data_IF_375275734379
#
_entry.id   IF_375275734379
#
_cell.length_a   1.000
_cell.length_b   1.000
_cell.length_c   1.000
_cell.angle_alpha   90.00
_cell.angle_beta   90.00
_cell.angle_gamma   90.00
#
_symmetry.space_group_name_H-M   'P 1'
#
loop_
_entity.id
_entity.type
_entity.pdbx_description
1 polymer ?
#
# COMPACT_ATOMS: atom_id res chain seq x y z
N UNK A 1 -85.42 -6.81 -1.96
CA UNK A 1 -85.07 -7.85 -3.23
C UNK A 1 -84.57 -7.22 -4.60
N UNK A 2 -83.63 -7.13 -4.74
CA UNK A 2 -82.78 -6.68 -5.81
C UNK A 2 -81.23 -6.49 -5.34
N UNK A 3 -80.60 -7.37 -6.60
CA UNK A 3 -79.41 -7.55 -6.86
C UNK A 3 -78.96 -7.12 -7.30
N UNK A 4 -77.46 -5.85 -7.07
CA UNK A 4 -76.58 -5.63 -8.93
C UNK A 4 -75.37 -5.44 -8.13
N UNK A 5 -74.58 -6.36 -9.47
CA UNK A 5 -73.28 -6.97 -8.72
C UNK A 5 -71.91 -5.94 -9.62
N UNK A 6 -70.85 -6.18 -8.88
CA UNK A 6 -69.85 -5.28 -8.53
C UNK A 6 -68.76 -5.82 -10.01
N UNK A 7 -68.41 -5.05 -10.32
CA UNK A 7 -67.40 -4.86 -11.63
C UNK A 7 -65.95 -6.03 -10.98
N UNK A 8 -65.42 -6.79 -11.70
CA UNK A 8 -64.01 -6.96 -11.49
C UNK A 8 -62.64 -6.31 -11.64
N UNK A 9 -62.11 -5.84 -11.01
CA UNK A 9 -60.85 -5.42 -11.53
C UNK A 9 -59.37 -5.65 -11.55
N UNK A 10 -59.19 -6.23 -12.77
CA UNK A 10 -58.16 -6.99 -13.12
C UNK A 10 -57.00 -6.61 -12.62
N UNK A 11 -55.77 -6.74 -11.86
CA UNK A 11 -54.58 -6.28 -11.59
C UNK A 11 -53.71 -7.57 -12.31
N UNK A 12 -53.35 -5.91 -13.75
CA UNK A 12 -52.20 -6.60 -14.21
C UNK A 12 -50.69 -6.50 -13.14
N UNK A 13 -50.00 -7.99 -12.97
CA UNK A 13 -48.95 -7.59 -12.66
C UNK A 13 -47.53 -7.44 -13.34
N UNK A 14 -47.19 -5.92 -13.26
CA UNK A 14 -46.21 -5.44 -14.03
C UNK A 14 -44.63 -6.36 -13.60
N UNK A 15 -43.81 -7.15 -14.41
CA UNK A 15 -42.64 -7.36 -13.60
C UNK A 15 -41.68 -6.61 -13.57
N UNK A 16 -40.90 -6.33 -12.13
CA UNK A 16 -40.08 -6.11 -11.35
C UNK A 16 -39.17 -6.92 -12.15
N UNK A 17 -38.29 -5.71 -13.11
CA UNK A 17 -36.98 -6.44 -13.50
C UNK A 17 -36.03 -6.27 -12.60
N UNK A 18 -35.72 -7.30 -11.81
CA UNK A 18 -34.74 -6.98 -10.78
C UNK A 18 -33.29 -7.04 -11.81
N UNK A 19 -32.47 -6.06 -11.48
CA UNK A 19 -31.37 -5.69 -12.16
C UNK A 19 -30.49 -5.85 -10.65
N UNK A 20 -29.57 -7.45 -11.39
CA UNK A 20 -28.55 -8.13 -11.22
C UNK A 20 -27.31 -7.12 -10.91
N UNK A 21 -27.38 -6.49 -9.88
CA UNK A 21 -25.88 -5.73 -9.70
C UNK A 21 -24.96 -7.04 -9.81
N UNK A 22 -24.47 -7.51 -10.97
CA UNK A 22 -23.02 -8.46 -10.34
C UNK A 22 -21.91 -7.45 -9.77
N UNK A 23 -21.41 -8.33 -8.26
CA UNK A 23 -20.12 -7.45 -8.16
C UNK A 23 -18.97 -7.09 -8.88
N UNK A 24 -18.75 -5.84 -8.88
CA UNK A 24 -17.39 -5.45 -9.24
C UNK A 24 -16.42 -6.78 -9.08
N UNK A 25 -15.94 -7.38 -9.56
CA UNK A 25 -14.54 -8.01 -9.06
C UNK A 25 -13.48 -6.92 -8.84
N UNK A 26 -13.02 -7.46 -7.99
CA UNK A 26 -12.33 -6.52 -7.31
C UNK A 26 -10.75 -6.48 -7.83
N UNK A 27 -10.65 -5.34 -8.71
CA UNK A 27 -9.67 -4.96 -9.55
C UNK A 27 -8.57 -4.47 -8.86
N UNK A 28 -7.37 -4.82 -9.22
CA UNK A 28 -6.23 -4.04 -8.79
C UNK A 28 -6.24 -2.54 -8.73
N UNK A 29 -5.84 -1.68 -8.57
CA UNK A 29 -6.38 -0.08 -8.31
C UNK A 29 -6.03 0.51 -9.74
N UNK A 30 -6.62 0.67 -10.71
CA UNK A 30 -6.63 1.31 -12.22
C UNK A 30 -6.22 2.65 -12.02
N UNK A 31 -5.59 2.93 -13.14
CA UNK A 31 -5.03 4.17 -13.48
C UNK A 31 -6.05 5.34 -13.54
N UNK A 32 -5.86 6.67 -13.03
CA UNK A 32 -7.18 7.44 -13.07
C UNK A 32 -7.98 7.59 -14.28
N UNK A 33 -9.33 7.38 -14.35
CA UNK A 33 -9.93 7.68 -15.33
C UNK A 33 -9.90 9.54 -15.77
N UNK A 34 -9.58 9.90 -15.08
CA UNK A 34 -9.54 11.64 -15.83
C UNK A 34 -8.17 11.40 -16.53
N UNK A 35 -8.08 11.88 -17.70
CA UNK A 35 -7.15 12.05 -18.18
C UNK A 35 -5.45 13.04 -17.46
N UNK A 36 -6.25 14.31 -16.98
CA UNK A 36 -5.25 14.72 -16.22
C UNK A 36 -4.76 14.18 -15.62
N UNK A 37 -5.44 14.12 -14.35
CA UNK A 37 -4.87 12.98 -13.35
C UNK A 37 -4.25 11.78 -13.64
N UNK A 38 -4.80 11.33 -15.22
CA UNK A 38 -3.98 9.69 -15.59
C UNK A 38 -2.38 10.46 -15.48
N UNK A 39 -2.56 11.77 -16.22
CA UNK A 39 -1.27 12.24 -17.04
C UNK A 39 -0.37 12.44 -15.87
N UNK A 40 -0.69 13.03 -14.93
CA UNK A 40 0.18 13.71 -13.42
C UNK A 40 0.30 12.32 -13.13
N UNK A 41 -0.28 10.87 -12.36
CA UNK A 41 0.08 9.84 -11.86
C UNK A 41 1.27 9.25 -12.40
N UNK A 42 1.22 9.19 -14.00
CA UNK A 42 2.43 8.82 -15.08
C UNK A 42 3.64 9.53 -14.66
N UNK A 43 3.58 11.02 -14.90
CA UNK A 43 4.33 11.72 -14.64
C UNK A 43 5.44 11.11 -13.10
N UNK A 44 5.20 10.80 -12.10
CA UNK A 44 6.00 10.22 -10.95
C UNK A 44 6.00 8.68 -11.28
N UNK A 45 5.62 8.00 -12.05
CA UNK A 45 6.25 6.50 -12.59
C UNK A 45 7.37 5.98 -12.12
N UNK A 46 8.24 6.83 -13.00
CA UNK A 46 9.97 6.57 -12.83
C UNK A 46 10.01 7.07 -10.99
N UNK A 47 9.79 8.14 -10.54
CA UNK A 47 10.26 8.50 -9.09
C UNK A 47 9.51 7.02 -8.48
N UNK A 48 8.98 6.53 -8.42
CA UNK A 48 7.91 5.42 -7.61
C UNK A 48 8.40 4.22 -7.86
N UNK A 49 8.85 3.99 -9.22
CA UNK A 49 9.41 2.85 -9.31
C UNK A 49 11.29 2.76 -9.38
N UNK A 50 11.56 4.05 -8.87
CA UNK A 50 12.99 3.72 -8.56
C UNK A 50 13.47 2.84 -8.32
N UNK A 51 14.94 2.01 -8.86
CA UNK A 51 15.68 1.75 -8.01
C UNK A 51 16.72 2.37 -7.31
N UNK A 52 16.83 1.82 -5.74
CA UNK A 52 17.53 2.91 -5.15
C UNK A 52 18.71 1.88 -4.39
N UNK A 53 20.01 1.92 -4.82
CA UNK A 53 20.49 1.15 -4.03
C UNK A 53 22.37 1.91 -3.33
N UNK A 54 21.46 2.95 -2.60
CA UNK A 54 22.47 4.46 -1.91
C UNK A 54 22.57 3.31 -0.18
N UNK A 55 21.52 2.75 0.20
CA UNK A 55 21.57 2.33 1.30
C UNK A 55 21.61 0.74 1.28
N UNK A 56 22.39 -0.16 1.63
CA UNK A 56 21.96 -1.38 2.09
C UNK A 56 21.23 -1.92 2.64
N UNK A 57 20.95 -0.84 4.22
CA UNK A 57 20.37 -1.59 4.84
C UNK A 57 19.38 -0.08 5.52
N UNK A 58 18.05 0.14 5.34
CA UNK A 58 17.35 1.19 5.78
C UNK A 58 15.64 1.02 5.73
N UNK A 59 14.88 2.02 6.27
CA UNK A 59 13.82 2.33 6.01
C UNK A 59 13.09 3.66 5.86
N UNK A 60 11.68 3.25 4.95
CA UNK A 60 11.53 4.76 4.78
C UNK A 60 10.20 4.97 4.60
N UNK A 61 9.50 5.97 4.34
CA UNK A 61 7.79 6.08 3.86
C UNK A 61 7.68 5.67 2.39
N UNK A 62 7.65 4.47 2.14
CA UNK A 62 7.43 4.37 0.48
C UNK A 62 6.39 5.44 -0.18
N UNK A 63 5.01 6.10 0.45
CA UNK A 63 4.12 7.13 -0.20
C UNK A 63 4.09 8.42 0.06
N UNK A 64 4.98 8.83 1.23
CA UNK A 64 4.74 10.35 1.31
C UNK A 64 6.70 10.36 1.64
N UNK A 65 6.34 12.38 1.37
CA UNK A 65 7.72 12.79 1.14
C UNK A 65 7.82 13.93 2.17
N UNK A 66 9.08 14.65 1.95
CA UNK A 66 9.17 15.98 2.87
C UNK A 66 8.67 17.10 2.59
N UNK A 67 7.72 17.98 3.17
CA UNK A 67 6.69 18.71 2.16
C UNK A 67 5.51 18.31 2.08
N UNK A 68 5.22 17.20 1.86
CA UNK A 68 4.03 16.47 1.10
C UNK A 68 2.88 17.16 2.04
N UNK A 69 1.86 17.50 1.36
CA UNK A 69 0.26 18.19 2.18
C UNK A 69 -0.63 17.32 1.86
N UNK A 70 -1.41 16.56 2.90
CA UNK A 70 -2.25 15.35 2.76
C UNK A 70 -3.06 15.71 3.87
N UNK A 71 -4.94 15.00 3.57
CA UNK A 71 -5.75 15.42 4.22
C UNK A 71 -6.24 14.10 5.19
N UNK A 72 -6.43 14.72 6.64
CA UNK A 72 -6.75 13.60 7.76
C UNK A 72 -8.26 13.13 7.58
N UNK A 73 -8.43 11.46 7.81
CA UNK A 73 -7.32 10.91 7.98
C UNK A 73 -6.18 10.36 6.85
N UNK A 74 -4.86 10.29 6.45
CA UNK A 74 -4.63 9.63 5.61
C UNK A 74 -3.59 8.33 6.35
N UNK A 75 -2.78 7.38 4.84
CA UNK A 75 -2.05 6.53 4.73
C UNK A 75 -0.92 7.26 4.96
N UNK A 76 -0.44 5.75 5.38
CA UNK A 76 1.32 5.78 5.77
C UNK A 76 1.95 4.60 5.33
N UNK A 77 2.66 4.40 4.41
CA UNK A 77 3.39 2.79 4.07
C UNK A 77 4.41 2.84 4.42
N UNK A 78 5.41 1.60 4.64
CA UNK A 78 6.71 1.36 6.00
C UNK A 78 7.24 0.61 4.16
N UNK A 79 8.68 1.38 4.26
CA UNK A 79 9.54 0.28 2.95
C UNK A 79 10.63 -0.03 4.23
N UNK A 80 11.33 -1.08 3.86
CA UNK A 80 12.73 -1.42 4.50
C UNK A 80 13.45 -2.11 3.17
N UNK A 81 14.77 -1.72 3.48
CA UNK A 81 16.05 -2.55 2.67
C UNK A 81 16.85 -3.15 3.30
N UNK A 82 17.66 -4.44 2.59
CA UNK A 82 18.51 -5.26 3.58
C UNK A 82 17.90 -6.01 4.88
N UNK A 83 16.67 -5.71 5.06
CA UNK A 83 16.30 -6.74 6.22
C UNK A 83 14.74 -7.04 6.03
N UNK A 84 14.16 -8.42 6.46
CA UNK A 84 12.68 -8.75 6.65
C UNK A 84 12.13 -7.83 7.40
N UNK A 85 10.65 -8.17 7.73
CA UNK A 85 9.25 -7.95 8.77
C UNK A 85 9.03 -8.84 9.40
N UNK A 86 9.28 -8.91 10.67
CA UNK A 86 8.54 -9.74 11.65
C UNK A 86 8.04 -9.77 12.57
N UNK A 87 6.52 -10.00 13.56
CA UNK A 87 6.21 -9.41 14.68
C UNK A 87 7.23 -9.32 16.02
N UNK A 88 6.95 -8.42 16.61
CA UNK A 88 7.57 -8.29 17.75
C UNK A 88 7.51 -9.88 18.59
N UNK A 89 8.58 -9.76 19.75
CA UNK A 89 8.42 -10.91 20.59
C UNK A 89 9.12 -12.16 19.35
N UNK A 90 9.75 -11.93 18.60
CA UNK A 90 9.80 -13.38 17.67
C UNK A 90 11.55 -13.26 16.82
N UNK A 91 12.54 -14.26 18.03
CA UNK A 91 14.16 -13.10 17.63
C UNK A 91 14.34 -13.90 15.70
N UNK A 92 15.03 -12.70 15.27
CA UNK A 92 15.55 -12.69 14.48
C UNK A 92 16.56 -12.02 13.95
N UNK A 93 18.19 -12.29 13.33
CA UNK A 93 19.20 -11.44 13.27
C UNK A 93 19.11 -10.30 12.16
N UNK A 94 18.01 -10.57 11.34
CA UNK A 94 18.05 -10.04 10.33
C UNK A 94 16.90 -9.21 9.44
N UNK A 95 15.94 -9.26 10.63
CA UNK A 95 14.71 -8.98 10.70
C UNK A 95 13.80 -8.07 12.57
N UNK A 96 12.77 -6.88 11.76
CA UNK A 96 12.56 -6.60 12.61
C UNK A 96 10.95 -6.06 12.53
N UNK A 97 10.82 -4.90 13.39
CA UNK A 97 9.13 -4.51 12.94
C UNK A 97 9.37 -2.84 12.82
N UNK A 98 8.84 -2.39 12.30
CA UNK A 98 8.30 -0.94 12.01
C UNK A 98 8.17 -0.20 13.19
N UNK A 99 8.67 1.24 13.67
CA UNK A 99 7.66 2.02 14.81
C UNK A 99 7.18 3.45 13.73
N UNK A 100 6.31 4.52 14.31
CA UNK A 100 6.42 5.51 13.91
C UNK A 100 6.61 6.80 14.69
N UNK A 101 7.28 7.71 14.77
CA UNK A 101 7.98 8.74 15.28
C UNK A 101 6.91 10.30 15.33
N UNK A 102 5.90 10.83 15.79
CA UNK A 102 5.36 11.52 15.48
C UNK A 102 5.61 12.83 16.54
N UNK A 103 6.39 13.87 15.98
CA UNK A 103 6.33 14.74 16.31
C UNK A 103 7.31 15.19 17.88
N UNK A 104 8.67 13.52 17.84
CA UNK A 104 9.53 13.60 19.17
C UNK A 104 10.51 12.97 18.22
N UNK A 105 12.25 13.08 18.78
CA UNK A 105 13.05 13.20 18.29
C UNK A 105 13.34 11.62 18.78
N UNK A 106 14.35 11.00 18.17
CA UNK A 106 14.67 9.63 18.35
C UNK A 106 14.98 9.45 19.72
N UNK A 107 14.69 8.07 20.54
CA UNK A 107 15.35 7.54 21.83
C UNK A 107 16.85 8.01 21.58
N UNK A 108 16.83 8.13 22.93
CA UNK A 108 18.42 8.50 23.55
C UNK A 108 18.96 7.38 23.60
N UNK A 109 18.42 6.00 24.44
CA UNK A 109 19.02 5.08 24.65
C UNK A 109 18.69 4.39 23.74
N UNK A 110 19.47 3.42 23.16
CA UNK A 110 19.13 2.16 22.01
C UNK A 110 19.60 1.09 22.83
N UNK A 111 19.47 0.85 23.73
CA UNK A 111 19.48 -0.78 24.48
C UNK A 111 18.14 -1.35 25.49
N UNK A 112 17.78 0.05 25.66
CA UNK A 112 16.62 -0.31 26.11
C UNK A 112 15.15 0.03 25.08
N UNK A 113 14.19 -0.62 25.14
CA UNK A 113 13.06 -0.89 24.04
C UNK A 113 12.36 0.33 24.08
N UNK A 114 11.60 1.08 22.96
CA UNK A 114 11.36 2.17 22.42
C UNK A 114 9.77 2.16 23.65
N UNK A 115 9.85 3.73 24.25
CA UNK A 115 8.56 4.15 24.96
C UNK A 115 7.34 3.61 23.83
N UNK A 116 5.96 3.11 25.06
CA UNK A 116 4.45 2.59 24.16
C UNK A 116 4.22 4.37 24.49
N UNK A 117 3.65 5.22 23.85
CA UNK A 117 3.34 6.51 23.69
C UNK A 117 2.22 6.59 22.55
N UNK A 118 1.74 8.35 22.33
CA UNK A 118 0.99 8.65 21.40
C UNK A 118 1.99 9.03 20.52
N UNK A 119 3.26 9.53 20.89
CA UNK A 119 4.30 9.94 19.74
C UNK A 119 5.10 9.14 19.30
N UNK A 120 5.27 8.01 20.07
CA UNK A 120 6.16 6.98 19.54
C UNK A 120 5.25 5.34 18.99
N UNK A 121 4.39 5.40 17.99
CA UNK A 121 3.63 3.91 17.59
C UNK A 121 4.19 2.74 17.14
N UNK A 122 3.28 1.83 17.46
CA UNK A 122 4.49 0.65 17.54
C UNK A 122 3.72 -0.57 16.41
N UNK A 123 4.35 -0.93 15.53
CA UNK A 123 3.80 -1.74 14.50
C UNK A 123 4.23 -3.27 14.67
N UNK A 124 4.22 -4.16 15.82
CA UNK A 124 4.78 -4.76 16.37
C UNK A 124 4.23 -6.14 15.87
N UNK A 125 2.99 -6.28 14.78
CA UNK A 125 2.50 -7.21 14.00
C UNK A 125 3.01 -7.81 12.75
N UNK A 126 4.21 -7.41 12.47
CA UNK A 126 4.43 -7.02 10.92
C UNK A 126 3.88 -6.38 10.05
N UNK A 127 2.98 -5.04 10.60
CA UNK A 127 2.38 -3.80 9.59
C UNK A 127 3.36 -3.61 8.35
N UNK A 128 2.56 -3.26 7.33
CA UNK A 128 3.24 -2.30 6.40
C UNK A 128 2.94 -1.25 6.08
N UNK A 129 2.08 -0.45 7.00
CA UNK A 129 1.67 0.71 6.45
C UNK A 129 0.36 0.91 8.05
N UNK A 130 0.20 2.24 7.69
CA UNK A 130 -0.88 2.47 9.07
C UNK A 130 -1.90 3.72 8.57
N UNK A 131 -2.99 4.09 8.91
CA UNK A 131 -3.61 5.21 9.08
C UNK A 131 -3.54 6.42 10.40
N UNK A 132 -2.78 7.27 10.04
CA UNK A 132 -2.36 8.00 10.91
C UNK A 132 -3.63 9.29 10.83
N UNK A 133 -4.41 9.83 11.83
CA UNK A 133 -5.37 10.83 12.08
C UNK A 133 -4.84 11.78 12.79
N UNK A 134 -4.43 12.60 12.45
CA UNK A 134 -3.58 14.22 12.97
C UNK A 134 -4.30 15.07 12.46
N UNK A 135 -4.22 16.44 13.58
CA UNK A 135 -5.21 17.45 13.36
C UNK A 135 -4.32 18.20 12.37
N UNK A 136 -5.37 18.96 12.08
CA UNK A 136 -4.64 20.11 10.82
C UNK A 136 -3.21 20.57 11.39
N UNK A 137 -2.22 21.07 10.49
CA UNK A 137 -1.20 21.48 11.29
C UNK A 137 -0.07 20.78 10.40
N UNK A 138 1.00 21.61 10.76
CA UNK A 138 2.69 21.20 10.53
C UNK A 138 3.18 19.82 11.66
N UNK A 139 3.29 18.70 11.20
CA UNK A 139 4.07 17.46 11.44
C UNK A 139 5.33 16.77 11.35
N UNK A 140 5.87 16.08 12.15
CA UNK A 140 7.36 15.42 11.37
C UNK A 140 7.17 14.10 12.15
N UNK A 141 7.37 13.39 11.23
CA UNK A 141 7.10 11.87 11.41
C UNK A 141 9.05 10.80 10.92
N UNK A 142 9.50 10.65 11.35
CA UNK A 142 10.23 9.27 10.83
C UNK A 142 9.88 7.85 11.30
N UNK A 143 10.59 7.18 10.62
CA UNK A 143 10.44 5.31 11.01
C UNK A 143 11.33 5.05 11.74
N UNK A 144 11.58 4.06 12.69
CA UNK A 144 12.65 3.60 13.08
C UNK A 144 12.13 2.19 13.57
N UNK A 145 13.19 1.18 13.09
CA UNK A 145 13.40 -0.02 12.99
C UNK A 145 13.62 -0.54 14.23
N UNK A 146 13.17 -1.93 14.55
CA UNK A 146 13.84 -2.59 16.07
C UNK A 146 13.57 -3.78 16.10
N UNK A 147 14.33 -4.50 16.54
CA UNK A 147 14.58 -5.82 17.26
C UNK A 147 12.99 -6.85 17.58
N UNK A 148 12.66 -7.88 17.90
CA UNK A 148 12.19 -8.40 18.50
C UNK A 148 11.62 -7.88 20.20
N UNK A 149 12.15 -7.09 20.74
CA UNK A 149 12.36 -6.95 22.37
C UNK A 149 11.79 -5.67 22.15
N UNK A 150 11.66 -4.52 20.66
CA UNK A 150 11.48 -3.19 20.48
C UNK A 150 12.52 -2.45 21.12
N UNK A 151 13.62 -3.15 20.67
CA UNK A 151 15.23 -2.00 21.10
C UNK A 151 15.83 -1.82 19.69
N UNK A 152 16.01 -0.47 19.65
CA UNK A 152 16.54 -0.21 18.48
C UNK A 152 17.64 -0.52 17.25
N UNK A 153 17.55 -1.04 16.21
CA UNK A 153 18.73 -1.21 15.45
C UNK A 153 19.28 -0.15 14.71
N UNK A 154 18.80 1.24 14.93
CA UNK A 154 18.67 2.59 14.63
C UNK A 154 19.18 2.14 12.99
N UNK A 155 18.34 1.65 12.53
CA UNK A 155 17.89 1.72 11.23
C UNK A 155 16.73 2.82 11.38
N UNK A 156 16.48 3.91 10.60
CA UNK A 156 15.51 5.19 11.02
C UNK A 156 15.44 5.99 9.51
N UNK A 157 14.37 6.09 9.04
CA UNK A 157 14.59 7.12 7.99
C UNK A 157 14.99 8.39 8.55
N UNK A 158 15.22 9.14 7.00
CA UNK A 158 15.05 10.89 7.23
C UNK A 158 13.73 11.34 8.32
N UNK A 159 14.15 12.37 9.03
CA UNK A 159 12.80 13.08 8.88
C UNK A 159 11.85 13.99 8.31
N UNK A 160 10.76 13.29 7.76
CA UNK A 160 9.37 14.30 7.40
C UNK A 160 8.54 14.87 7.88
N UNK A 161 8.46 16.50 7.02
CA UNK A 161 7.76 17.27 7.36
C UNK A 161 6.76 17.45 6.84
N UNK A 162 5.29 16.77 7.32
CA UNK A 162 3.88 17.11 6.43
C UNK A 162 3.15 18.45 7.13
N UNK A 163 1.93 18.48 6.11
CA UNK A 163 0.97 19.61 6.43
C UNK A 163 0.03 19.02 6.16
N UNK A 164 -0.75 18.68 7.50
CA UNK A 164 -2.15 18.17 7.24
C UNK A 164 -3.46 19.13 7.17
N UNK A 165 -3.31 19.33 6.09
CA UNK A 165 -4.40 20.55 5.44
C UNK A 165 -5.73 20.47 6.03
N UNK A 166 -6.50 19.53 6.15
CA UNK A 166 -7.83 19.47 6.99
C UNK A 166 -8.32 17.95 6.98
N UNK A 167 -10.04 17.81 7.18
CA UNK A 167 -10.63 16.33 7.11
C UNK A 167 -10.47 16.31 5.48
N UNK A 168 -10.84 15.03 5.41
CA UNK A 168 -11.05 14.48 4.42
C UNK A 168 -12.48 14.43 4.60
N UNK A 169 -13.23 14.39 5.15
CA UNK A 169 -14.79 14.44 4.98
C UNK A 169 -15.04 15.58 5.25
N UNK A 170 -16.04 16.24 4.11
CA UNK A 170 -16.46 17.59 4.03
C UNK A 170 -15.49 18.39 3.61
N UNK A 171 -14.31 18.09 3.10
CA UNK A 171 -13.60 18.81 2.00
C UNK A 171 -13.23 18.29 0.89
N UNK A 172 -13.71 18.54 -0.52
CA UNK A 172 -13.28 18.24 -1.27
C UNK A 172 -11.88 17.96 -2.22
N UNK A 173 -11.56 16.59 -2.51
CA UNK A 173 -10.40 16.26 -3.02
C UNK A 173 -9.96 17.52 -3.65
N UNK A 174 -8.59 17.98 -3.73
CA UNK A 174 -7.50 18.05 -5.23
C UNK A 174 -8.00 17.52 -6.09
N UNK A 175 -8.20 18.79 -7.16
CA UNK A 175 -8.20 18.00 -8.53
C UNK A 175 -7.18 18.71 -9.47
N UNK A 176 -6.99 17.66 -10.58
CA UNK A 176 -5.59 17.94 -12.11
C UNK A 176 -6.31 19.37 -12.35
N UNK A 177 -5.65 20.52 -12.46
CA UNK A 177 -6.05 21.61 -13.64
C UNK A 177 -5.12 21.50 -14.63
N UNK A 178 -6.01 21.86 -15.93
CA UNK A 178 -5.15 22.16 -17.03
C UNK A 178 -3.70 23.20 -16.89
N UNK A 179 -2.70 22.95 -17.34
CA UNK A 179 -1.84 24.02 -16.97
C UNK A 179 -1.06 24.52 -15.71
N UNK A 180 -1.81 23.78 -14.53
CA UNK A 180 -1.39 24.28 -13.41
C UNK A 180 -0.36 23.14 -12.65
N UNK A 181 1.04 22.76 -12.62
CA UNK A 181 1.42 22.30 -11.77
C UNK A 181 1.25 21.60 -10.78
N UNK A 182 1.12 22.60 -9.60
CA UNK A 182 1.12 22.83 -8.44
C UNK A 182 -0.62 22.20 -8.03
N UNK A 183 -1.38 22.25 -9.03
CA UNK A 183 -2.72 21.22 -9.15
C UNK A 183 -2.57 19.77 -8.93
N UNK A 184 -1.40 19.55 -9.51
CA UNK A 184 -1.23 18.22 -9.97
C UNK A 184 -0.55 17.60 -8.68
N UNK A 185 0.75 18.63 -8.03
CA UNK A 185 1.73 17.97 -6.98
C UNK A 185 0.56 17.63 -5.85
N UNK A 186 -0.50 18.87 -5.88
CA UNK A 186 -1.53 18.56 -4.36
C UNK A 186 -2.41 17.48 -4.60
N UNK A 187 -3.33 17.19 -6.00
CA UNK A 187 -3.62 15.87 -6.50
C UNK A 187 -2.49 15.00 -5.77
N UNK A 188 -1.81 14.43 -6.27
CA UNK A 188 -0.61 13.52 -6.34
C UNK A 188 -0.30 13.33 -4.78
N UNK A 189 -0.02 14.18 -4.00
CA UNK A 189 0.57 13.80 -2.51
C UNK A 189 -0.99 13.90 -1.68
N UNK A 190 -2.47 14.09 -2.15
CA UNK A 190 -3.68 13.78 -1.37
C UNK A 190 -3.74 12.49 -2.38
N UNK A 191 -3.57 11.73 -3.28
CA UNK A 191 -3.68 10.28 -3.46
C UNK A 191 -3.38 9.32 -3.24
N UNK A 192 -1.94 9.78 -3.06
CA UNK A 192 -1.03 8.75 -2.43
C UNK A 192 -0.87 8.21 -1.05
N UNK A 193 -1.33 9.31 -0.11
CA UNK A 193 -1.58 8.97 1.38
C UNK A 193 -3.27 8.81 1.78
N UNK A 194 -3.77 8.92 0.15
CA UNK A 194 -5.43 8.58 0.47
C UNK A 194 -5.92 6.31 1.58
N UNK A 195 -6.31 6.87 2.08
CA UNK A 195 -6.66 5.27 2.89
C UNK A 195 -7.02 4.31 2.30
N UNK A 196 -6.67 3.44 1.74
CA UNK A 196 -7.27 2.53 1.21
C UNK A 196 -8.52 1.71 1.59
N UNK A 197 -9.87 1.54 1.00
CA UNK A 197 -10.83 1.64 1.05
C UNK A 197 -11.01 -0.03 1.30
N UNK A 198 -10.32 -0.90 1.98
CA UNK A 198 -10.47 -2.23 2.05
C UNK A 198 -11.84 -2.63 3.03
N UNK A 199 -12.37 -3.42 2.26
CA UNK A 199 -13.69 -4.17 3.20
C UNK A 199 -13.17 -4.95 3.67
N UNK A 200 -11.67 -5.90 4.11
CA UNK A 200 -11.23 -6.85 4.78
C UNK A 200 -9.48 -6.98 4.46
N UNK A 201 -9.43 -8.50 4.33
CA UNK A 201 -7.67 -8.82 4.45
C UNK A 201 -7.32 -8.59 2.99
N UNK A 202 -6.14 -7.62 2.96
CA UNK A 202 -5.82 -7.45 1.56
C UNK A 202 -3.81 -7.62 1.55
N UNK A 203 -3.48 -8.11 0.64
CA UNK A 203 -2.56 -7.82 -0.31
C UNK A 203 -1.79 -6.80 -1.46
N UNK A 204 -1.27 -6.29 -1.61
CA UNK A 204 -1.24 -5.09 -2.47
C UNK A 204 0.40 -4.50 -2.88
N UNK A 205 0.23 -4.33 -4.19
CA UNK A 205 1.32 -3.11 -4.56
C UNK A 205 1.04 -2.05 -4.20
N UNK A 206 2.18 -1.99 -3.78
CA UNK A 206 1.68 -0.26 -3.35
C UNK A 206 2.48 1.09 -4.51
N UNK A 207 3.01 0.85 -5.03
CA UNK A 207 3.61 2.35 -5.98
C UNK A 207 3.54 1.98 -7.20
N UNK A 208 2.32 1.29 -7.80
CA UNK A 208 2.13 0.89 -9.51
C UNK A 208 0.74 0.88 -9.16
N UNK A 209 0.04 0.78 -10.27
CA UNK A 209 -1.18 0.88 -10.78
C UNK A 209 -1.73 -0.18 -11.76
N UNK A 210 -2.89 -0.48 -11.84
CA UNK A 210 -3.48 -1.37 -13.41
C UNK A 210 -3.08 -0.85 -14.37
N UNK A 211 -2.24 -1.44 -15.66
CA UNK A 211 -1.92 -0.52 -17.04
C UNK A 211 -0.83 -0.34 -16.63
N UNK A 212 -0.04 0.50 -15.62
CA UNK A 212 1.21 1.30 -15.64
C UNK A 212 2.49 0.73 -16.42
N UNK A 213 2.88 1.78 -17.00
CA UNK A 213 4.70 1.29 -17.52
C UNK A 213 5.10 1.70 -16.90
N UNK A 214 6.22 0.81 -16.57
CA UNK A 214 7.63 1.32 -16.27
C UNK A 214 8.76 0.91 -16.45
N UNK A 215 10.16 1.42 -16.46
CA UNK A 215 11.47 1.18 -17.16
C UNK A 215 12.50 0.13 -16.11
N UNK A 216 12.93 -1.52 -16.85
CA UNK A 216 13.52 -2.25 -16.23
C UNK A 216 15.01 -1.27 -16.31
N UNK A 217 15.40 -1.80 -14.79
CA UNK A 217 15.06 -2.46 -13.47
C UNK A 217 14.32 -1.74 -12.48
N UNK A 218 13.01 -1.60 -11.91
CA UNK A 218 12.21 -0.60 -11.73
C UNK A 218 12.38 -1.71 -9.75
N UNK A 219 11.72 -1.19 -9.16
CA UNK A 219 11.58 -1.52 -7.81
C UNK A 219 9.71 -1.51 -7.59
N UNK A 220 9.47 -3.07 -7.05
CA UNK A 220 7.94 -3.21 -6.79
C UNK A 220 8.01 -3.34 -5.40
N UNK A 221 6.91 -2.48 -4.60
CA UNK A 221 6.89 -2.15 -2.99
C UNK A 221 5.35 -3.40 -2.40
N UNK A 222 5.56 -3.95 -1.77
CA UNK A 222 4.53 -4.75 -1.40
C UNK A 222 3.27 -4.32 0.28
N UNK A 223 2.46 -4.43 -0.17
CA UNK A 223 1.86 -4.28 1.48
C UNK A 223 0.72 -5.46 1.98
N UNK A 224 0.63 -5.47 3.29
CA UNK A 224 -0.34 -6.20 3.41
C UNK A 224 -1.56 -5.49 4.59
N UNK A 225 -2.62 -5.36 4.56
CA UNK A 225 -3.90 -4.79 5.33
C UNK A 225 -4.90 -5.65 5.48
N UNK A 226 -5.62 -5.37 6.77
CA UNK A 226 -6.85 -5.91 7.04
C UNK A 226 -5.94 -6.86 8.96
N UNK A 227 -7.31 -6.94 9.45
CA UNK A 227 -7.15 -7.76 10.88
C UNK A 227 -6.18 -9.40 10.86
N UNK A 228 -5.10 -8.77 12.10
CA UNK A 228 -4.32 -10.01 11.96
C UNK A 228 -3.44 -10.25 10.94
N UNK A 229 -3.19 -9.45 9.72
CA UNK A 229 -2.62 -9.86 8.73
C UNK A 229 -1.50 -8.84 9.06
N UNK A 230 0.04 -9.74 8.66
CA UNK A 230 1.54 -8.85 8.98
C UNK A 230 2.38 -10.15 7.79
N UNK A 231 3.56 -9.32 8.44
CA UNK A 231 5.12 -10.06 7.04
C UNK A 231 5.53 -10.62 8.16
N UNK A 232 6.14 -11.85 7.72
CA UNK A 232 6.92 -12.52 8.66
C UNK A 232 7.67 -13.43 7.33
N UNK A 233 8.73 -14.15 8.00
CA UNK A 233 9.84 -14.91 6.68
C UNK A 233 9.54 -15.92 6.72
N UNK A 234 9.89 -16.64 6.15
CA UNK A 234 9.52 -18.15 5.75
C UNK A 234 9.99 -19.50 6.72
N UNK A 235 10.02 -20.21 7.19
CA UNK A 235 9.82 -20.93 8.63
C UNK A 235 9.11 -20.43 9.60
N UNK A 236 8.61 -19.35 10.21
CA UNK A 236 8.10 -18.72 10.89
C UNK A 236 6.24 -19.44 11.14
N UNK A 237 6.65 -19.50 12.75
CA UNK A 237 4.66 -20.41 12.68
C UNK A 237 4.06 -19.64 13.29
N UNK A 238 3.95 -18.20 12.99
CA UNK A 238 3.13 -16.84 13.50
C UNK A 238 2.23 -16.59 13.02
N UNK A 239 1.09 -16.85 12.97
CA UNK A 239 -0.44 -17.00 12.60
C UNK A 239 -1.07 -15.78 12.10
N UNK A 240 -1.45 -15.91 10.52
CA UNK A 240 -1.80 -14.58 9.81
C UNK A 240 -0.75 -13.94 9.14
N UNK A 241 0.63 -14.19 9.36
CA UNK A 241 1.39 -13.83 8.89
C UNK A 241 2.21 -14.45 7.69
N UNK A 242 3.17 -13.76 6.95
CA UNK A 242 3.51 -14.44 5.93
C UNK A 242 4.74 -13.82 4.87
N UNK A 243 5.08 -14.23 4.19
CA UNK A 243 6.13 -13.59 3.19
C UNK A 243 5.52 -13.27 1.70
N UNK A 244 5.90 -12.56 0.52
CA UNK A 244 5.34 -11.81 -0.70
C UNK A 244 5.89 -12.92 -1.05
N UNK A 245 4.95 -13.19 -2.25
CA UNK A 245 5.44 -14.49 -3.22
C UNK A 245 5.18 -12.95 -4.49
N UNK A 246 5.79 -12.63 -5.57
CA UNK A 246 5.53 -12.15 -6.95
C UNK A 246 5.66 -13.13 -8.08
N UNK A 247 4.73 -12.69 -8.95
CA UNK A 247 4.87 -13.68 -10.82
C UNK A 247 4.21 -12.79 -11.74
N UNK A 248 5.32 -12.84 -12.62
CA UNK A 248 5.02 -11.82 -13.62
C UNK A 248 4.83 -13.15 -14.98
N UNK A 249 3.45 -13.06 -15.29
CA UNK A 249 3.48 -13.80 -16.75
C UNK A 249 3.30 -13.01 -17.75
N UNK A 250 3.97 -13.24 -19.11
CA UNK A 250 4.04 -12.49 -20.16
C UNK A 250 2.48 -13.81 -21.34
N UNK A 251 1.48 -13.10 -21.89
CA UNK A 251 1.39 -14.53 -22.37
C UNK A 251 1.61 -15.26 -23.38
N UNK A 252 1.70 -16.30 -23.36
CA UNK A 252 2.64 -17.72 -24.52
C UNK A 252 4.20 -17.56 -23.92
N UNK A 253 4.39 -16.69 -22.97
CA UNK A 253 5.60 -16.64 -22.26
C UNK A 253 6.32 -17.65 -20.86
N UNK A 254 6.98 -17.52 -20.26
CA UNK A 254 7.47 -18.28 -19.21
C UNK A 254 7.26 -17.38 -18.12
N UNK A 255 6.87 -17.91 -17.12
CA UNK A 255 6.35 -17.20 -15.69
C UNK A 255 7.50 -17.11 -14.75
N UNK A 256 7.71 -15.77 -14.73
CA UNK A 256 8.86 -15.25 -13.54
C UNK A 256 8.52 -15.08 -12.15
N UNK A 257 9.47 -15.65 -11.39
CA UNK A 257 9.16 -15.60 -9.67
C UNK A 257 9.74 -14.93 -9.23
N UNK A 258 9.34 -14.28 -8.06
CA UNK A 258 10.41 -13.45 -6.98
C UNK A 258 9.96 -14.12 -5.89
N UNK A 259 10.70 -14.78 -4.90
CA UNK A 259 9.93 -15.82 -3.28
C UNK A 259 10.98 -14.53 -2.58
N UNK A 260 9.85 -13.90 -2.10
CA UNK A 260 10.90 -12.78 -0.33
C UNK A 260 10.42 -13.43 0.67
N UNK A 261 11.13 -14.73 0.83
CA UNK A 261 10.98 -15.79 1.64
C UNK A 261 11.86 -14.91 3.29
N UNK A 262 13.03 -14.06 3.16
CA UNK A 262 13.31 -13.47 4.10
C UNK A 262 12.81 -12.47 4.80
N UNK A 263 11.57 -12.31 4.37
CA UNK A 263 10.27 -11.24 5.23
C UNK A 263 10.32 -9.63 4.70
N UNK A 264 11.10 -9.90 3.47
CA UNK A 264 11.36 -8.33 2.98
C UNK A 264 10.20 -7.58 2.14
N UNK A 265 9.77 -6.47 2.25
CA UNK A 265 8.91 -5.96 1.95
C UNK A 265 8.90 -5.30 0.00
N UNK A 266 10.49 -5.37 -0.34
CA UNK A 266 10.32 -4.44 -1.91
C UNK A 266 11.27 -5.43 -2.58
N UNK A 267 10.92 -5.50 -3.51
CA UNK A 267 11.82 -6.15 -4.60
C UNK A 267 12.25 -5.34 -5.79
N UNK A 268 13.70 -5.89 -6.19
CA UNK A 268 14.46 -5.19 -7.30
C UNK A 268 13.84 -6.46 -8.66
N UNK A 269 13.38 -5.90 -9.48
CA UNK A 269 12.29 -6.80 -11.07
C UNK A 269 12.71 -6.25 -12.14
N UNK A 270 13.85 -7.06 -12.66
CA UNK A 270 14.04 -7.26 -13.73
C UNK A 270 13.59 -8.17 -14.75
N UNK A 271 12.66 -7.30 -16.04
CA UNK A 271 12.02 -7.77 -16.83
C UNK A 271 12.54 -7.43 -18.62
N UNK A 272 12.73 -8.40 -19.46
CA UNK A 272 12.28 -7.65 -20.89
C UNK A 272 11.11 -7.22 -21.11
N UNK A 273 10.84 -6.22 -22.20
CA UNK A 273 10.82 -5.56 -22.93
C UNK A 273 8.91 -6.25 -23.27
N UNK A 274 7.45 -5.78 -22.72
CA UNK A 274 6.55 -6.30 -22.87
C UNK A 274 5.51 -5.88 -21.93
N UNK A 275 4.72 -7.01 -22.14
CA UNK A 275 3.40 -6.62 -21.34
C UNK A 275 3.19 -7.78 -20.12
N UNK A 276 3.09 -7.54 -19.00
CA UNK A 276 2.92 -8.58 -18.25
C UNK A 276 1.83 -8.47 -17.36
N UNK A 277 0.93 -9.36 -16.80
CA UNK A 277 0.37 -9.65 -15.22
C UNK A 277 1.58 -10.31 -14.26
N UNK A 278 1.21 -8.98 -13.56
CA UNK A 278 2.06 -8.96 -12.25
C UNK A 278 0.68 -9.65 -11.36
N UNK A 279 1.37 -10.27 -10.65
CA UNK A 279 0.69 -11.14 -9.74
C UNK A 279 1.22 -11.20 -8.33
N UNK A 280 0.85 -10.72 -6.94
CA UNK A 280 0.71 -11.11 -5.39
C UNK A 280 0.78 -11.90 -4.90
N UNK A 281 1.48 -12.76 -3.80
CA UNK A 281 0.41 -13.58 -3.04
C UNK A 281 1.16 -13.28 -1.57
N UNK A 282 0.70 -13.55 -0.54
CA UNK A 282 1.52 -14.03 1.07
C UNK A 282 1.03 -15.23 0.90
N UNK A 283 2.10 -15.78 1.44
CA UNK A 283 2.43 -17.39 1.79
C UNK A 283 3.00 -17.36 3.30
N UNK A 284 2.26 -18.75 3.76
CA UNK A 284 2.64 -18.55 5.62
C UNK A 284 4.10 -19.35 5.90
N UNK A 285 4.48 -19.24 7.15
CA UNK A 285 6.02 -19.71 7.04
C UNK A 285 5.66 -21.16 6.33
N UNK A 286 5.14 -22.01 5.94
CA UNK A 286 5.50 -23.26 5.46
C UNK A 286 5.13 -23.28 3.88
N UNK A 287 4.90 -21.74 3.42
CA UNK A 287 4.92 -21.90 1.65
C UNK A 287 3.03 -21.98 1.61
N UNK A 288 2.55 -22.69 2.85
CA UNK A 288 0.87 -22.46 1.88
C UNK A 288 0.45 -20.93 1.64
N UNK A 289 -0.33 -21.10 0.70
CA UNK A 289 -1.01 -19.58 0.08
C UNK A 289 -2.10 -19.17 1.17
N UNK A 290 -1.74 -18.09 2.01
CA UNK A 290 -2.76 -16.88 3.02
C UNK A 290 -3.86 -16.35 2.52
N UNK A 291 -3.04 -15.88 1.11
CA UNK A 291 -3.63 -14.47 0.75
C UNK A 291 -3.06 -14.46 -0.93
N UNK A 292 -3.84 -14.19 -1.94
CA UNK A 292 -3.49 -13.67 -3.25
C UNK A 292 -4.45 -12.22 -3.77
N UNK A 293 -3.57 -11.12 -3.96
CA UNK A 293 -3.82 -10.23 -4.37
C UNK A 293 -4.77 -10.39 -5.46
N UNK A 294 -5.19 -8.97 -6.14
CA UNK A 294 -5.83 -8.52 -7.43
C UNK A 294 -4.86 -9.06 -8.40
N UNK A 295 -4.83 -9.74 -9.39
CA UNK A 295 -3.31 -9.46 -10.77
C UNK A 295 -3.31 -7.94 -11.45
N UNK A 296 -2.66 -7.36 -11.67
CA UNK A 296 -2.72 -6.03 -12.16
C UNK A 296 -1.55 -5.97 -13.65
N UNK A 297 -2.00 -5.49 -14.53
CA UNK A 297 -0.86 -5.40 -16.32
C UNK A 297 -0.41 -4.46 -15.42
N UNK A 298 1.42 -4.61 -16.18
CA UNK A 298 2.35 -3.70 -16.34
C UNK A 298 3.08 -3.57 -17.27
N UNK A 299 3.24 -2.54 -18.13
CA UNK A 299 3.87 -2.86 -19.14
C UNK A 299 5.68 -2.42 -19.17
N UNK A 300 6.52 -3.13 -19.80
CA UNK A 300 8.29 -2.65 -19.54
C UNK A 300 8.44 -2.16 -20.75
N UNK A 301 9.12 -0.78 -20.59
CA UNK A 301 9.27 -0.60 -21.88
C UNK A 301 11.01 0.14 -21.73
N UNK A 302 11.57 0.51 -23.02
CA UNK A 302 12.97 1.12 -22.69
C UNK A 302 13.17 2.34 -21.87
N UNK A 303 14.18 2.54 -21.80
CA UNK A 303 14.79 3.94 -20.85
C UNK A 303 14.70 4.80 -22.27
N UNK A 304 13.71 5.44 -22.48
CA UNK A 304 14.22 7.07 -22.80
C UNK A 304 15.08 7.75 -22.38
N UNK A 305 16.43 7.62 -22.94
CA UNK A 305 17.39 8.80 -22.44
C UNK A 305 17.43 10.09 -22.74
#
# INVERSE_FOLDING_TARGET
>A
MGSAAHPARGHGLLPTLALCLAPALAAAEPLPADPLERQCWLAHTGQRAAVDLREPISVHFSNLKNGDRVRTPFWVEFGVRGMGVIPAGNPNDKAGHHHILIDTPLPRDHTAPIPFSATYRHFGKGQTGTELDLPPGRHTLRLLFADHAHKPYFVFSNEIAVEVTGKRAGTPAPRVQAGDAASCEAWYQDQRATPRAAAGREVYVKNLRDGEVVTSPFTVSLGVLGAGLGVAPAGSSIKDTGHFLLSFSQKGGAVQRQNLADGRTEAIVDLPLGEFELQVALQDGAGNLLLKGTPMHVGVNRHER
#
